data_IF_621452337496
#
_entry.id   IF_621452337496
#
_cell.length_a   1.000
_cell.length_b   1.000
_cell.length_c   1.000
_cell.angle_alpha   90.00
_cell.angle_beta   90.00
_cell.angle_gamma   90.00
#
_symmetry.space_group_name_H-M   'P 1'
#
loop_
_entity.id
_entity.type
_entity.pdbx_description
1 polymer ?
#
# COMPACT_ATOMS: atom_id res chain seq x y z
N UNK A 1 -29.47 56.86 -17.47
CA UNK A 1 -29.50 55.59 -18.22
C UNK A 1 -28.69 54.67 -17.62
N UNK A 2 -29.12 53.17 -17.46
CA UNK A 2 -28.85 52.16 -18.33
C UNK A 2 -27.71 51.92 -18.85
N UNK A 3 -27.30 50.37 -19.04
CA UNK A 3 -27.62 49.09 -18.83
C UNK A 3 -26.38 48.28 -17.78
N UNK A 4 -26.36 47.36 -17.29
CA UNK A 4 -27.66 46.89 -17.02
C UNK A 4 -26.68 45.05 -15.66
N UNK A 5 -27.89 44.57 -15.22
CA UNK A 5 -27.33 43.59 -14.68
C UNK A 5 -27.01 42.26 -15.72
N UNK A 6 -25.81 41.30 -15.64
CA UNK A 6 -25.86 40.39 -15.63
C UNK A 6 -25.80 38.93 -15.47
N UNK A 7 -26.44 37.97 -14.64
CA UNK A 7 -26.34 36.89 -13.45
C UNK A 7 -25.39 35.94 -14.15
N UNK A 8 -23.89 35.84 -13.61
CA UNK A 8 -23.08 34.43 -14.01
C UNK A 8 -23.78 33.77 -13.15
N UNK A 9 -24.40 32.94 -13.32
CA UNK A 9 -24.89 31.77 -12.18
C UNK A 9 -24.36 30.56 -12.99
N UNK A 10 -22.87 30.10 -12.80
CA UNK A 10 -21.87 28.96 -12.86
C UNK A 10 -22.13 28.03 -11.69
N UNK A 11 -23.38 27.40 -11.87
CA UNK A 11 -24.06 25.90 -11.19
C UNK A 11 -23.45 24.87 -11.83
N UNK A 12 -23.24 23.72 -11.05
CA UNK A 12 -22.59 22.47 -11.71
C UNK A 12 -21.47 22.72 -12.16
N UNK A 13 -20.46 21.68 -12.06
CA UNK A 13 -20.28 20.71 -11.00
C UNK A 13 -19.39 20.64 -10.41
N UNK A 14 -19.26 20.58 -9.39
CA UNK A 14 -18.30 19.80 -8.61
C UNK A 14 -17.79 18.69 -8.27
N UNK A 15 -17.59 18.20 -9.66
CA UNK A 15 -17.10 16.72 -9.62
C UNK A 15 -15.99 16.15 -9.02
N UNK A 16 -16.11 16.17 -7.90
CA UNK A 16 -15.76 15.54 -7.02
C UNK A 16 -14.89 13.87 -7.39
N UNK A 17 -13.67 14.34 -8.28
CA UNK A 17 -13.13 13.37 -8.76
C UNK A 17 -12.19 13.36 -7.57
N UNK A 18 -12.47 12.34 -7.09
CA UNK A 18 -11.48 12.06 -5.70
C UNK A 18 -10.50 11.10 -7.14
N UNK A 19 -9.35 11.20 -7.26
CA UNK A 19 -8.01 11.01 -7.93
C UNK A 19 -7.86 10.12 -6.97
N UNK A 20 -7.92 8.82 -6.82
CA UNK A 20 -7.30 7.91 -5.68
C UNK A 20 -6.01 8.07 -5.86
N UNK A 21 -5.12 8.18 -4.38
CA UNK A 21 -3.37 8.26 -5.12
C UNK A 21 -3.10 7.59 -5.87
N UNK A 22 -2.13 7.65 -7.01
CA UNK A 22 -1.56 6.97 -7.80
C UNK A 22 -0.25 6.10 -6.83
N UNK A 23 -0.61 5.03 -6.33
CA UNK A 23 0.28 4.58 -5.16
C UNK A 23 1.08 3.71 -6.41
N UNK A 24 2.40 3.65 -6.02
CA UNK A 24 3.33 3.30 -6.91
C UNK A 24 3.52 1.77 -6.83
N UNK A 25 3.77 0.67 -7.76
CA UNK A 25 3.18 -0.48 -7.91
C UNK A 25 4.40 -1.27 -6.68
N UNK A 26 5.87 -0.40 -6.62
CA UNK A 26 6.72 -0.45 -5.05
C UNK A 26 5.58 -0.48 -3.74
N UNK A 27 4.55 0.37 -3.94
CA UNK A 27 3.88 0.74 -2.73
C UNK A 27 2.94 -0.16 -2.31
N UNK A 28 2.30 -0.32 -3.63
CA UNK A 28 1.20 -1.40 -3.63
C UNK A 28 1.47 -2.69 -3.28
N UNK A 29 2.90 -3.08 -3.53
CA UNK A 29 3.62 -4.95 -3.27
C UNK A 29 3.97 -4.72 -1.75
N UNK A 30 4.67 -3.49 -1.22
CA UNK A 30 5.01 -3.00 0.29
C UNK A 30 3.53 -3.58 1.33
N UNK A 31 3.02 -2.93 1.05
CA UNK A 31 1.51 -2.74 1.69
C UNK A 31 0.28 -4.23 1.46
N UNK A 32 0.81 -4.64 0.46
CA UNK A 32 -0.15 -6.08 -0.15
C UNK A 32 1.04 -6.94 0.86
N UNK A 33 2.27 -7.48 0.74
CA UNK A 33 2.98 -8.25 1.21
C UNK A 33 3.15 -7.78 2.88
N UNK A 34 3.13 -6.45 3.77
CA UNK A 34 2.98 -6.28 4.85
C UNK A 34 1.83 -6.68 5.72
N UNK A 35 0.39 -6.53 4.57
CA UNK A 35 -0.48 -6.90 5.17
C UNK A 35 -0.75 -8.08 5.42
N UNK A 36 -0.10 -9.04 4.40
CA UNK A 36 -0.02 -10.65 4.90
C UNK A 36 1.06 -10.95 5.82
N UNK A 37 1.93 -10.50 6.03
CA UNK A 37 2.87 -10.36 7.17
C UNK A 37 2.32 -10.31 8.43
N UNK A 38 1.20 -8.90 8.29
CA UNK A 38 0.77 -8.81 9.42
C UNK A 38 -0.58 -9.76 9.71
N UNK A 39 -1.07 -10.17 9.70
CA UNK A 39 -1.62 -11.30 9.57
C UNK A 39 -0.51 -12.89 10.31
N UNK A 40 0.00 -12.86 10.14
CA UNK A 40 0.94 -13.77 10.88
C UNK A 40 1.71 -13.36 12.14
N UNK A 41 1.65 -11.95 12.05
CA UNK A 41 1.84 -11.54 13.67
C UNK A 41 1.13 -11.17 14.42
N UNK A 42 -0.60 -10.70 13.99
CA UNK A 42 -1.31 -11.58 14.59
C UNK A 42 -1.90 -12.45 14.97
N UNK A 43 -1.26 -13.77 14.72
CA UNK A 43 -2.05 -14.81 15.13
C UNK A 43 -0.62 -15.42 15.82
N UNK A 44 0.25 -14.61 16.44
CA UNK A 44 1.60 -14.80 17.12
C UNK A 44 2.82 -15.78 16.15
N UNK A 45 2.27 -16.05 14.82
CA UNK A 45 3.50 -16.95 14.19
C UNK A 45 4.97 -16.23 14.21
N UNK A 46 6.16 -17.57 14.94
CA UNK A 46 7.42 -16.69 14.64
C UNK A 46 7.79 -16.47 13.36
N UNK A 47 8.78 -15.81 13.30
CA UNK A 47 9.52 -15.11 12.14
C UNK A 47 9.82 -16.56 11.01
N UNK A 48 10.34 -17.20 11.44
CA UNK A 48 11.28 -18.51 10.68
C UNK A 48 9.93 -18.96 9.76
N UNK A 49 8.51 -18.64 10.35
CA UNK A 49 7.49 -19.32 9.73
C UNK A 49 7.11 -18.50 8.33
N UNK A 50 7.23 -17.33 9.08
CA UNK A 50 7.23 -15.82 7.79
C UNK A 50 8.11 -16.02 6.86
N UNK A 51 9.63 -16.00 7.16
CA UNK A 51 10.48 -16.14 6.19
C UNK A 51 10.31 -17.14 5.43
N UNK A 52 9.76 -18.31 5.74
CA UNK A 52 9.56 -19.84 5.33
C UNK A 52 8.20 -19.40 4.27
N UNK A 53 7.00 -19.01 4.63
CA UNK A 53 6.06 -18.86 3.42
C UNK A 53 6.43 -17.48 2.63
N UNK A 54 7.25 -17.00 2.66
CA UNK A 54 7.52 -15.70 1.94
C UNK A 54 7.30 -15.08 0.41
N UNK A 55 8.04 -16.48 -0.10
CA UNK A 55 7.90 -16.50 -1.46
C UNK A 55 6.33 -17.15 -2.03
N UNK A 56 5.29 -17.80 -1.21
CA UNK A 56 4.19 -18.54 -1.20
C UNK A 56 3.21 -16.82 -1.11
N UNK A 57 3.65 -15.80 -0.41
CA UNK A 57 3.15 -14.68 0.10
C UNK A 57 2.85 -14.00 -1.36
N UNK A 58 4.18 -14.00 -2.15
CA UNK A 58 4.36 -13.16 -3.33
C UNK A 58 3.92 -14.15 -4.20
N UNK A 59 3.63 -14.90 -4.01
CA UNK A 59 2.81 -15.67 -5.50
C UNK A 59 1.19 -15.67 -5.58
N UNK A 60 0.77 -14.47 -4.07
CA UNK A 60 -0.68 -13.91 -4.17
C UNK A 60 -0.84 -13.10 -4.56
N UNK A 61 0.00 -12.64 -5.36
CA UNK A 61 0.01 -11.58 -6.04
C UNK A 61 -0.21 -11.56 -7.50
N UNK A 62 -1.11 -11.03 -8.14
CA UNK A 62 -1.80 -11.87 -9.75
C UNK A 62 -1.01 -10.89 -10.74
N UNK A 63 -0.60 -9.40 -10.03
CA UNK A 63 -0.13 -8.32 -11.42
C UNK A 63 1.64 -9.00 -10.95
N UNK A 64 1.82 -8.94 -12.50
CA UNK A 64 3.27 -9.50 -12.45
C UNK A 64 4.46 -8.55 -12.32
N UNK A 65 4.23 -7.32 -12.21
CA UNK A 65 4.66 -6.79 -11.66
C UNK A 65 5.00 -6.52 -10.67
N UNK A 66 3.69 -6.32 -9.80
CA UNK A 66 3.70 -6.38 -8.13
C UNK A 66 4.32 -7.47 -7.52
N UNK A 67 4.11 -8.64 -7.98
CA UNK A 67 4.43 -9.97 -7.71
C UNK A 67 6.15 -10.25 -7.84
N UNK A 68 6.87 -9.53 -8.90
CA UNK A 68 8.35 -9.72 -9.56
C UNK A 68 8.97 -8.74 -8.02
N UNK A 69 8.40 -7.58 -8.00
CA UNK A 69 9.10 -6.59 -7.07
C UNK A 69 8.88 -6.96 -5.69
N UNK A 70 7.67 -7.81 -5.35
CA UNK A 70 8.10 -8.45 -3.94
C UNK A 70 8.81 -9.38 -3.71
N UNK A 71 9.01 -10.54 -4.80
CA UNK A 71 10.39 -11.22 -5.10
C UNK A 71 11.79 -11.36 -4.72
N UNK A 72 11.65 -9.88 -5.75
CA UNK A 72 13.47 -9.28 -6.01
C UNK A 72 13.65 -8.17 -4.58
N UNK A 73 12.46 -8.23 -4.01
CA UNK A 73 13.08 -6.83 -2.62
C UNK A 73 12.21 -6.90 -1.26
N UNK A 74 11.17 -7.64 -1.10
CA UNK A 74 10.71 -7.71 0.00
C UNK A 74 10.55 -8.75 0.85
N UNK A 75 11.28 -9.92 0.07
CA UNK A 75 11.95 -11.32 0.68
C UNK A 75 12.74 -11.08 1.47
N UNK A 76 13.77 -9.82 1.01
CA UNK A 76 15.03 -9.75 1.69
C UNK A 76 14.79 -8.89 2.59
N UNK A 77 13.78 -8.46 3.13
CA UNK A 77 13.04 -7.48 4.01
C UNK A 77 12.06 -8.08 4.97
N UNK A 78 11.39 -9.26 5.41
CA UNK A 78 10.78 -10.28 6.01
C UNK A 78 11.15 -9.82 7.19
N UNK A 79 12.28 -9.60 7.39
CA UNK A 79 12.48 -9.92 9.12
C UNK A 79 11.89 -8.15 9.58
N UNK A 80 12.54 -7.40 8.75
CA UNK A 80 12.72 -5.92 9.24
C UNK A 80 10.70 -5.64 9.40
N UNK A 81 10.10 -5.95 8.19
CA UNK A 81 8.58 -6.30 7.95
C UNK A 81 7.99 -6.39 9.42
N UNK A 82 8.19 -7.61 9.72
CA UNK A 82 8.10 -8.27 11.00
C UNK A 82 7.93 -7.79 12.52
N UNK A 83 9.19 -7.55 12.49
CA UNK A 83 9.67 -7.07 13.65
C UNK A 83 9.08 -5.65 13.54
N UNK A 84 8.74 -4.24 12.37
CA UNK A 84 7.83 -3.61 12.57
C UNK A 84 6.82 -3.24 13.13
N UNK A 85 6.11 -4.44 12.37
CA UNK A 85 4.45 -4.65 12.48
C UNK A 85 4.49 -5.20 13.52
N UNK A 86 5.10 -5.91 14.30
CA UNK A 86 5.39 -6.22 16.19
C UNK A 86 5.32 -5.04 17.22
N UNK A 87 5.78 -4.01 16.16
CA UNK A 87 5.81 -2.62 16.86
C UNK A 87 4.51 -1.48 16.73
N UNK A 88 3.34 -2.71 16.70
CA UNK A 88 2.24 -2.08 16.06
C UNK A 88 1.59 -1.24 14.91
N UNK A 89 2.71 -1.23 14.01
CA UNK A 89 2.93 -0.18 13.14
C UNK A 89 1.65 -0.80 12.42
N UNK A 90 0.64 0.14 11.16
CA UNK A 90 0.30 -0.43 9.74
C UNK A 90 1.32 -0.52 8.84
N UNK A 91 0.73 -1.61 8.05
CA UNK A 91 1.47 -2.19 6.78
C UNK A 91 1.81 -0.53 5.99
N UNK A 92 0.88 0.26 6.10
CA UNK A 92 1.79 1.86 5.64
C UNK A 92 2.64 2.75 5.82
N UNK A 93 2.74 2.67 7.19
CA UNK A 93 3.97 3.31 8.08
C UNK A 93 4.75 2.33 7.66
N UNK A 94 5.31 1.01 8.03
CA UNK A 94 5.85 0.27 7.70
C UNK A 94 6.78 0.18 5.85
N UNK A 95 5.80 0.33 4.78
CA UNK A 95 6.29 0.63 3.57
C UNK A 95 6.85 1.86 3.37
N UNK A 96 6.25 3.18 4.03
CA UNK A 96 6.81 4.62 4.70
C UNK A 96 8.31 4.56 4.56
N UNK A 97 8.05 3.55 5.99
CA UNK A 97 9.88 3.56 6.83
C UNK A 97 10.26 3.14 5.62
N UNK A 98 10.20 2.27 5.19
CA UNK A 98 11.37 1.48 3.84
C UNK A 98 11.46 2.03 2.28
N UNK A 99 10.51 3.59 2.72
CA UNK A 99 10.34 4.32 1.35
C UNK A 99 10.30 3.62 -0.17
N UNK A 100 8.97 2.64 0.13
CA UNK A 100 8.74 1.77 -0.90
C UNK A 100 7.17 2.67 -1.21
N UNK A 101 6.73 3.60 0.15
CA UNK A 101 5.84 4.36 -0.10
C UNK A 101 6.29 5.76 0.24
#
# INVERSE_FOLDING_TARGET
>A
MKATLVLAVLVCVVGLTVSAPQTSDHCNACVGFSSMVKNYVLNQRPLEEVEKDSEDLCQRFYDMKVRNFCENKLISKVDEIYYRLTDLKTPQEVCAILKYC
#
